data_IF_648671572533
#
_entry.id   IF_648671572533
#
_cell.length_a   1.000
_cell.length_b   1.000
_cell.length_c   1.000
_cell.angle_alpha   90.00
_cell.angle_beta   90.00
_cell.angle_gamma   90.00
#
_symmetry.space_group_name_H-M   'P 1'
#
loop_
_entity.id
_entity.type
_entity.pdbx_description
1 polymer ?
#
# COMPACT_ATOMS: atom_id res chain seq x y z
N UNK A 1 -15.17 -10.96 -29.86
CA UNK A 1 -14.09 -11.48 -30.71
C UNK A 1 -13.03 -11.55 -29.67
N UNK A 2 -12.47 -12.21 -29.55
CA UNK A 2 -10.96 -12.56 -29.24
C UNK A 2 -10.24 -13.09 -29.76
N UNK A 3 -8.62 -12.56 -29.31
CA UNK A 3 -7.51 -13.36 -30.11
C UNK A 3 -6.66 -14.04 -29.24
N UNK A 4 -6.74 -15.45 -29.61
CA UNK A 4 -6.18 -16.72 -29.06
C UNK A 4 -5.19 -17.12 -29.39
N UNK A 5 -4.01 -17.27 -29.17
CA UNK A 5 -3.43 -18.30 -29.25
C UNK A 5 -3.27 -20.14 -28.50
N UNK A 6 -2.91 -20.96 -29.52
CA UNK A 6 -3.03 -22.30 -28.74
C UNK A 6 -1.52 -23.18 -29.44
N UNK A 7 -0.51 -23.18 -29.24
CA UNK A 7 1.13 -24.22 -29.37
C UNK A 7 1.17 -23.09 -30.22
N UNK A 8 1.60 -21.70 -30.26
CA UNK A 8 1.89 -20.76 -31.32
C UNK A 8 0.88 -21.11 -32.46
N UNK A 9 0.03 -21.31 -32.38
CA UNK A 9 -0.94 -21.30 -33.49
C UNK A 9 -2.40 -20.38 -33.60
N UNK A 10 -2.36 -19.04 -33.62
CA UNK A 10 -3.47 -17.87 -33.43
C UNK A 10 -4.60 -18.32 -34.22
N UNK A 11 -6.03 -18.00 -32.95
CA UNK A 11 -6.66 -18.47 -33.47
C UNK A 11 -7.77 -17.24 -33.14
N UNK A 12 -8.90 -17.08 -33.43
CA UNK A 12 -10.27 -16.15 -32.91
C UNK A 12 -11.32 -16.69 -32.66
N UNK A 13 -11.91 -16.10 -31.55
CA UNK A 13 -13.15 -16.98 -30.84
C UNK A 13 -14.07 -15.44 -30.92
N UNK A 14 -15.49 -15.64 -31.20
CA UNK A 14 -16.24 -14.80 -30.91
C UNK A 14 -17.22 -15.36 -30.40
N UNK A 15 -17.45 -14.98 -29.58
CA UNK A 15 -18.62 -15.52 -27.72
C UNK A 15 -19.58 -14.23 -28.12
N UNK A 16 -20.35 -14.66 -28.04
CA UNK A 16 -22.11 -14.21 -27.91
C UNK A 16 -22.58 -14.60 -26.33
N UNK A 17 -22.93 -13.09 -26.10
CA UNK A 17 -23.46 -13.51 -24.44
C UNK A 17 -24.49 -12.04 -24.05
N UNK A 18 -25.68 -12.44 -23.42
CA UNK A 18 -26.29 -11.70 -22.67
C UNK A 18 -25.19 -10.95 -21.88
N UNK A 19 -25.68 -9.29 -21.29
CA UNK A 19 -25.06 -8.42 -20.32
C UNK A 19 -24.76 -9.13 -19.26
N UNK A 20 -25.66 -10.17 -18.63
CA UNK A 20 -25.39 -10.86 -17.21
C UNK A 20 -24.54 -12.23 -17.47
N UNK A 21 -24.82 -12.79 -18.99
CA UNK A 21 -24.04 -14.21 -18.52
C UNK A 21 -22.02 -13.81 -18.71
N UNK A 22 -22.47 -14.86 -17.89
CA UNK A 22 -20.66 -15.21 -17.92
C UNK A 22 -20.10 -15.78 -18.96
N UNK A 23 -18.90 -15.45 -19.35
CA UNK A 23 -17.88 -15.68 -20.63
C UNK A 23 -17.57 -17.06 -20.72
N UNK A 24 -18.08 -17.77 -19.72
CA UNK A 24 -16.94 -19.22 -19.21
C UNK A 24 -15.53 -19.32 -19.53
N UNK A 25 -14.69 -18.36 -19.74
CA UNK A 25 -14.03 -18.50 -19.24
C UNK A 25 -13.49 -18.76 -18.17
N UNK A 26 -12.07 -19.93 -18.29
CA UNK A 26 -11.24 -20.18 -16.59
C UNK A 26 -10.06 -19.87 -16.64
N UNK A 27 -9.25 -19.10 -16.18
CA UNK A 27 -8.20 -18.83 -16.18
C UNK A 27 -7.30 -19.65 -15.24
N UNK A 28 -6.19 -20.72 -15.62
CA UNK A 28 -5.29 -21.19 -14.36
C UNK A 28 -4.58 -20.45 -13.32
N UNK A 29 -4.61 -19.22 -13.91
CA UNK A 29 -4.23 -18.04 -12.74
C UNK A 29 -5.11 -17.08 -12.67
N UNK A 30 -5.21 -16.48 -11.75
CA UNK A 30 -6.19 -15.07 -11.82
C UNK A 30 -5.34 -14.17 -12.14
N UNK A 31 -4.12 -14.10 -12.17
CA UNK A 31 -3.38 -12.81 -13.03
C UNK A 31 -2.98 -13.03 -14.47
N UNK A 32 -3.14 -14.41 -14.99
CA UNK A 32 -3.06 -14.86 -16.24
C UNK A 32 -1.33 -14.95 -16.72
N UNK A 33 -0.38 -14.85 -15.63
CA UNK A 33 0.87 -14.68 -15.56
C UNK A 33 1.45 -14.53 -14.09
N UNK A 34 2.94 -14.61 -14.57
CA UNK A 34 3.60 -14.78 -13.19
C UNK A 34 3.16 -13.37 -12.20
N UNK A 35 3.17 -13.27 -10.51
CA UNK A 35 2.99 -12.16 -10.10
C UNK A 35 4.93 -11.13 -10.27
N UNK A 36 4.50 -9.92 -10.01
CA UNK A 36 5.64 -9.27 -10.17
C UNK A 36 6.29 -9.50 -8.31
N UNK A 37 7.09 -9.31 -8.92
CA UNK A 37 8.15 -9.31 -7.62
C UNK A 37 8.81 -7.86 -7.10
N UNK A 38 8.94 -8.01 -5.82
CA UNK A 38 9.84 -7.18 -5.34
C UNK A 38 11.25 -6.26 -5.26
N UNK A 39 11.66 -5.77 -5.81
CA UNK A 39 12.93 -4.90 -6.00
C UNK A 39 13.60 -4.39 -4.59
N UNK A 40 12.43 -3.94 -3.93
CA UNK A 40 12.61 -3.12 -2.65
C UNK A 40 13.67 -3.99 -1.33
N UNK A 41 14.42 -3.40 -0.76
CA UNK A 41 14.87 -4.23 0.50
C UNK A 41 14.85 -2.98 1.67
N UNK A 42 13.40 -2.91 2.06
CA UNK A 42 12.54 -2.04 3.16
C UNK A 42 13.41 -2.58 4.46
N UNK A 43 13.62 -1.37 5.03
CA UNK A 43 14.43 -1.74 6.73
C UNK A 43 13.59 -3.02 7.53
N UNK A 44 11.84 -2.44 7.20
CA UNK A 44 10.99 -3.27 7.95
C UNK A 44 10.60 -4.88 7.45
N UNK A 45 11.28 -5.05 6.15
CA UNK A 45 10.67 -5.88 5.33
C UNK A 45 10.16 -7.21 6.23
N UNK A 46 8.88 -7.47 6.18
CA UNK A 46 8.87 -8.77 7.20
C UNK A 46 9.03 -10.38 6.15
N UNK A 47 8.69 -10.11 5.19
CA UNK A 47 10.20 -11.18 3.91
C UNK A 47 10.78 -11.55 4.27
N UNK A 48 11.85 -10.46 4.40
CA UNK A 48 13.36 -10.33 4.86
C UNK A 48 13.32 -11.20 6.20
N UNK A 49 12.86 -11.18 7.00
CA UNK A 49 12.67 -11.87 8.67
C UNK A 49 12.28 -12.96 8.73
N UNK A 50 11.93 -14.14 7.50
CA UNK A 50 11.55 -14.83 7.83
C UNK A 50 12.64 -15.57 7.89
N UNK A 51 12.63 -17.07 9.20
CA UNK A 51 13.32 -17.77 9.27
C UNK A 51 13.59 -18.91 7.74
N UNK A 52 14.68 -19.37 7.61
CA UNK A 52 15.31 -19.92 6.26
C UNK A 52 15.27 -21.30 6.15
N UNK A 53 14.69 -21.90 5.45
CA UNK A 53 14.56 -23.46 4.76
C UNK A 53 12.56 -23.66 5.43
N UNK A 54 12.24 -22.74 5.05
CA UNK A 54 10.40 -22.62 5.33
C UNK A 54 9.88 -23.26 3.77
N UNK A 55 8.82 -23.15 3.35
CA UNK A 55 8.38 -23.71 2.04
C UNK A 55 8.49 -22.20 1.39
N UNK A 56 8.32 -22.40 0.01
CA UNK A 56 8.69 -21.10 -1.12
C UNK A 56 7.97 -19.80 -1.33
N UNK A 57 6.67 -20.52 -0.74
CA UNK A 57 5.17 -19.77 -0.88
C UNK A 57 5.48 -18.42 0.43
N UNK A 58 6.39 -19.00 1.64
CA UNK A 58 6.48 -17.52 2.28
C UNK A 58 7.71 -16.62 2.22
N UNK A 59 8.36 -16.87 1.06
CA UNK A 59 9.52 -16.12 0.27
C UNK A 59 8.62 -14.97 -0.85
N UNK A 60 7.52 -14.91 -1.10
CA UNK A 60 7.56 -14.62 -1.76
C UNK A 60 6.99 -13.09 -1.80
N UNK A 61 7.45 -12.06 -2.55
CA UNK A 61 7.74 -10.58 -2.32
C UNK A 61 6.72 -10.29 -3.31
N UNK A 62 5.73 -9.96 -3.10
CA UNK A 62 5.01 -8.96 -4.40
C UNK A 62 5.26 -7.83 -4.18
N UNK A 63 4.98 -7.28 -5.09
CA UNK A 63 4.68 -5.57 -5.47
C UNK A 63 3.85 -5.24 -6.59
N UNK A 64 2.55 -5.77 -6.94
CA UNK A 64 1.98 -5.96 -8.06
C UNK A 64 0.57 -5.33 -7.84
N UNK A 65 0.36 -4.59 -8.95
CA UNK A 65 -0.54 -3.49 -8.95
C UNK A 65 -2.30 -4.47 -9.10
N UNK A 66 -1.69 -5.40 -9.74
CA UNK A 66 -3.04 -6.20 -10.11
C UNK A 66 -3.32 -6.63 -9.15
N UNK A 67 -3.00 -7.21 -7.59
CA UNK A 67 -3.08 -7.86 -6.53
C UNK A 67 -3.47 -6.79 -5.45
N UNK A 68 -2.75 -5.77 -5.64
CA UNK A 68 -3.50 -4.45 -5.31
C UNK A 68 -5.27 -4.19 -5.56
N UNK A 69 -4.85 -3.90 -7.07
CA UNK A 69 -6.46 -3.61 -7.00
C UNK A 69 -7.48 -4.38 -6.93
N UNK A 70 -7.34 -6.32 -7.11
CA UNK A 70 -8.05 -7.40 -7.24
C UNK A 70 -8.41 -7.55 -5.29
N UNK A 71 -7.24 -7.76 -4.49
CA UNK A 71 -6.91 -8.18 -3.13
C UNK A 71 -6.92 -6.93 -2.41
N UNK A 72 -6.72 -5.52 -2.67
CA UNK A 72 -6.27 -4.90 -1.62
C UNK A 72 -4.86 -4.91 -1.12
N UNK A 73 -3.78 -5.92 -1.75
CA UNK A 73 -2.77 -5.89 -1.11
C UNK A 73 -1.64 -4.36 -1.59
N UNK A 74 -1.20 -4.33 -0.90
CA UNK A 74 -0.36 -2.95 -0.74
C UNK A 74 1.27 -2.84 -1.46
N UNK A 75 0.98 -1.95 -2.59
CA UNK A 75 2.24 -1.56 -3.26
C UNK A 75 2.87 -0.33 -3.43
N UNK A 76 4.07 -0.67 -3.40
CA UNK A 76 5.25 0.73 -3.49
C UNK A 76 5.46 1.53 -4.38
N UNK A 77 4.77 1.01 -5.65
CA UNK A 77 4.69 2.11 -7.07
C UNK A 77 5.98 2.37 -7.47
N UNK A 78 6.89 1.62 -7.20
CA UNK A 78 8.44 1.73 -7.29
C UNK A 78 9.10 0.63 -8.35
N UNK A 79 8.38 -0.29 -8.47
CA UNK A 79 8.52 -1.42 -9.52
C UNK A 79 7.45 -1.46 -10.48
N UNK A 80 6.75 -0.20 -10.76
CA UNK A 80 6.15 -0.17 -12.20
C UNK A 80 7.01 0.50 -13.37
N UNK A 81 6.78 -0.31 -14.54
CA UNK A 81 7.39 -0.36 -16.06
C UNK A 81 6.27 1.13 -15.97
N UNK A 82 6.49 1.97 -17.48
CA UNK A 82 5.92 2.86 -17.74
C UNK A 82 4.52 2.40 -18.63
N UNK A 83 4.77 1.43 -19.55
CA UNK A 83 3.88 0.54 -19.99
C UNK A 83 2.40 0.03 -18.84
N UNK A 84 3.57 -0.51 -18.16
CA UNK A 84 2.11 -0.82 -16.72
C UNK A 84 1.39 0.10 -15.82
N UNK A 85 2.36 1.41 -16.07
CA UNK A 85 1.72 2.82 -15.27
C UNK A 85 0.72 3.43 -16.22
N UNK A 86 0.88 3.05 -17.22
CA UNK A 86 -0.35 3.62 -18.43
C UNK A 86 -1.37 2.84 -18.62
N UNK A 87 -1.03 1.76 -18.60
CA UNK A 87 -2.03 0.49 -18.05
C UNK A 87 -3.02 0.58 -17.32
N UNK A 88 -2.42 1.16 -15.98
CA UNK A 88 -3.34 1.30 -14.63
C UNK A 88 -3.90 2.56 -14.77
N UNK A 89 -3.31 3.64 -15.34
CA UNK A 89 -4.32 5.03 -16.05
C UNK A 89 -5.06 4.41 -16.63
N UNK A 90 -5.52 3.82 -17.59
CA UNK A 90 -6.23 3.84 -19.09
C UNK A 90 -7.36 2.57 -18.53
N UNK A 91 -6.82 1.92 -17.58
CA UNK A 91 -7.99 1.26 -17.12
C UNK A 91 -8.58 1.42 -15.65
N UNK A 92 -8.08 2.53 -15.51
CA UNK A 92 -8.49 2.96 -14.23
C UNK A 92 -8.48 2.13 -13.14
N UNK A 93 -7.69 1.66 -12.85
CA UNK A 93 -7.54 0.42 -12.02
C UNK A 93 -7.60 1.01 -10.65
N UNK A 94 -8.87 0.94 -9.80
CA UNK A 94 -9.31 1.49 -8.83
C UNK A 94 -9.97 0.71 -7.74
N UNK A 95 -10.10 0.87 -6.25
CA UNK A 95 -9.46 1.63 -5.96
C UNK A 95 -7.45 0.68 -5.73
N UNK A 96 -6.30 1.69 -5.73
CA UNK A 96 -5.20 1.00 -5.01
C UNK A 96 -4.62 1.19 -3.81
N UNK A 97 -4.09 0.18 -3.21
CA UNK A 97 -3.81 0.20 -1.53
C UNK A 97 -2.38 0.83 -2.10
N UNK A 98 -1.87 1.40 -0.98
CA UNK A 98 -0.27 2.34 -1.94
C UNK A 98 0.22 2.31 -0.78
N UNK A 99 1.87 1.75 -0.29
CA UNK A 99 2.51 1.88 0.69
C UNK A 99 3.04 2.86 0.50
N UNK A 100 3.17 3.83 1.42
CA UNK A 100 3.90 5.52 1.15
C UNK A 100 5.03 5.80 2.23
N UNK A 101 5.06 5.39 3.30
CA UNK A 101 5.91 4.96 4.39
C UNK A 101 6.64 6.18 4.89
N UNK A 102 6.56 7.44 4.06
CA UNK A 102 7.06 8.67 4.12
C UNK A 102 7.04 9.40 2.59
N UNK A 103 6.52 10.37 2.84
CA UNK A 103 5.50 11.64 1.47
C UNK A 103 7.85 11.97 1.07
N UNK A 104 8.28 12.43 2.49
CA UNK A 104 9.97 13.13 2.04
C UNK A 104 10.65 11.53 1.14
N UNK A 105 10.93 12.04 -0.02
CA UNK A 105 11.56 11.19 -1.11
C UNK A 105 12.86 10.80 -0.17
N UNK A 106 13.86 11.19 0.61
CA UNK A 106 14.77 10.88 0.86
C UNK A 106 14.89 9.95 1.75
N UNK A 107 13.97 10.31 2.76
CA UNK A 107 13.32 8.82 4.57
C UNK A 107 12.54 7.76 3.24
N UNK A 108 12.16 8.39 2.48
CA UNK A 108 11.21 7.20 1.81
C UNK A 108 12.29 6.12 1.17
N UNK A 109 13.20 6.94 0.35
CA UNK A 109 14.52 6.27 -0.34
C UNK A 109 15.21 5.20 0.87
N UNK A 110 15.31 5.91 1.87
CA UNK A 110 16.00 4.89 3.04
C UNK A 110 14.81 3.61 3.82
N UNK A 111 14.16 4.28 3.90
CA UNK A 111 13.03 2.94 4.54
C UNK A 111 12.39 2.24 3.43
N UNK A 112 12.69 2.28 2.10
CA UNK A 112 12.50 1.18 1.13
C UNK A 112 13.57 0.42 0.74
N UNK A 113 15.14 0.66 1.14
CA UNK A 113 16.13 0.44 0.85
C UNK A 113 17.04 0.93 -0.69
N UNK A 114 16.42 1.82 -1.32
CA UNK A 114 16.59 2.55 -2.65
C UNK A 114 17.97 2.87 -2.61
N UNK A 115 18.22 3.18 -4.25
CA UNK A 115 19.55 4.33 -4.30
C UNK A 115 19.26 4.95 -4.39
N UNK A 116 18.08 5.75 -5.47
CA UNK A 116 17.67 7.35 -5.93
C UNK A 116 16.31 7.63 -4.80
N UNK A 117 15.66 8.80 -4.60
CA UNK A 117 15.07 9.25 -4.40
C UNK A 117 13.71 8.54 -4.82
N UNK A 118 12.67 8.60 -3.83
CA UNK A 118 11.56 8.31 -4.21
C UNK A 118 10.05 8.97 -3.94
N UNK A 119 10.29 10.32 -5.16
CA UNK A 119 8.84 11.04 -4.84
C UNK A 119 7.36 10.00 -5.30
N UNK A 120 6.95 9.98 -3.94
CA UNK A 120 5.27 9.42 -3.86
C UNK A 120 4.36 10.20 -4.55
N UNK A 121 4.70 11.74 -3.52
CA UNK A 121 3.27 12.68 -3.77
C UNK A 121 3.04 12.54 -5.62
N UNK A 122 4.17 13.22 -6.70
CA UNK A 122 3.49 13.10 -8.04
C UNK A 122 2.90 12.01 -8.52
N UNK A 123 3.32 11.10 -7.97
CA UNK A 123 2.26 9.48 -8.52
C UNK A 123 1.08 9.58 -7.78
N UNK A 124 0.84 9.84 -6.65
CA UNK A 124 -0.45 9.81 -6.23
C UNK A 124 -1.61 11.19 -6.70
N UNK A 125 -0.91 12.02 -7.39
CA UNK A 125 -1.35 13.46 -8.00
C UNK A 125 -1.79 12.38 -9.28
N UNK A 126 -1.21 11.93 -9.82
CA UNK A 126 -1.66 11.55 -11.23
C UNK A 126 -2.29 10.82 -11.07
N UNK A 127 -2.49 9.74 -10.50
CA UNK A 127 -3.57 8.79 -10.09
C UNK A 127 -4.86 9.06 -9.73
N UNK A 128 -5.03 9.89 -8.70
CA UNK A 128 -6.01 11.03 -8.19
C UNK A 128 -6.54 11.65 -9.43
N UNK A 129 -5.77 12.74 -10.23
CA UNK A 129 -6.56 13.20 -11.57
C UNK A 129 -7.07 12.01 -12.78
N UNK A 130 -6.71 10.98 -12.81
CA UNK A 130 -7.43 9.93 -13.08
C UNK A 130 -8.12 9.24 -12.69
N UNK A 131 -8.63 9.64 -11.61
CA UNK A 131 -9.87 8.84 -10.71
C UNK A 131 -9.73 7.76 -10.18
N UNK A 132 -8.65 7.68 -9.75
CA UNK A 132 -8.10 6.33 -9.06
C UNK A 132 -7.97 6.90 -7.50
N UNK A 133 -8.79 6.46 -6.62
CA UNK A 133 -8.44 6.29 -5.31
C UNK A 133 -7.97 5.38 -4.73
N UNK A 134 -6.91 6.01 -3.75
CA UNK A 134 -6.11 6.07 -2.94
C UNK A 134 -6.47 5.13 -1.41
N UNK A 135 -5.80 4.18 -0.69
CA UNK A 135 -5.83 3.61 0.28
C UNK A 135 -3.86 3.67 0.77
N UNK A 136 -3.65 4.63 1.46
CA UNK A 136 -2.15 4.65 1.60
C UNK A 136 -1.62 3.74 3.23
N UNK A 137 -0.63 3.63 3.31
CA UNK A 137 -0.27 2.34 4.42
C UNK A 137 1.43 3.28 4.85
N UNK A 138 1.18 3.61 6.00
CA UNK A 138 2.65 3.81 6.86
C UNK A 138 2.92 2.45 7.92
N UNK A 139 4.39 1.85 7.35
CA UNK A 139 4.81 0.95 8.53
C UNK A 139 5.57 1.84 9.15
N UNK A 140 5.40 2.15 10.56
CA UNK A 140 5.93 3.11 11.45
C UNK A 140 7.13 2.21 12.30
N UNK A 141 8.16 2.76 11.49
CA UNK A 141 9.75 2.55 12.67
C UNK A 141 9.67 3.46 13.42
N UNK A 142 9.92 3.41 14.98
CA UNK A 142 10.63 4.28 15.59
C UNK A 142 11.77 4.53 15.88
N UNK A 143 12.08 6.32 15.54
CA UNK A 143 13.18 6.86 15.54
C UNK A 143 13.71 6.63 13.96
N UNK A 144 12.80 6.39 12.83
CA UNK A 144 12.67 6.60 11.82
C UNK A 144 11.88 7.33 10.86
N UNK A 145 10.59 7.11 10.81
CA UNK A 145 9.74 7.99 10.44
C UNK A 145 7.88 8.54 11.58
N UNK A 146 9.04 8.52 12.68
CA UNK A 146 8.05 8.73 13.64
C UNK A 146 7.89 10.22 13.48
N UNK A 147 7.18 10.58 14.76
CA UNK A 147 7.62 12.11 15.26
C UNK A 147 7.27 13.36 13.95
N UNK A 148 7.55 14.16 14.14
CA UNK A 148 7.38 15.17 13.03
C UNK A 148 7.82 14.42 11.69
N UNK A 149 8.19 13.43 11.10
CA UNK A 149 8.21 12.62 9.31
C UNK A 149 6.73 11.79 9.39
N UNK A 150 6.21 11.86 10.54
CA UNK A 150 4.88 11.04 10.92
C UNK A 150 3.78 12.13 10.55
N UNK A 151 4.08 13.20 11.18
CA UNK A 151 3.00 14.29 10.80
C UNK A 151 2.48 14.79 9.88
N UNK A 152 4.54 15.73 9.32
CA UNK A 152 4.49 15.78 7.95
C UNK A 152 4.10 14.52 6.99
N UNK A 153 4.10 13.62 7.27
CA UNK A 153 3.66 12.39 5.97
C UNK A 153 1.99 12.73 6.09
N UNK A 154 1.15 13.08 6.70
CA UNK A 154 -0.09 12.98 7.08
C UNK A 154 -0.99 14.33 6.76
N UNK A 155 -0.11 15.18 7.22
CA UNK A 155 -0.45 16.66 6.45
C UNK A 155 -0.32 17.21 5.24
N UNK A 156 0.46 16.24 4.17
CA UNK A 156 0.90 16.02 2.67
C UNK A 156 -0.25 15.27 1.94
N UNK A 157 -0.17 14.12 3.04
CA UNK A 157 -1.69 13.20 2.30
C UNK A 157 -2.97 13.50 2.14
N UNK A 158 -3.44 14.37 3.53
CA UNK A 158 -4.82 15.10 3.59
C UNK A 158 -4.74 15.94 2.73
N UNK A 159 -3.58 16.58 2.06
CA UNK A 159 -3.57 17.83 1.28
C UNK A 159 -4.73 17.01 0.07
N UNK A 160 -3.77 15.75 -0.22
CA UNK A 160 -4.22 14.68 -2.16
C UNK A 160 -5.84 14.03 -1.32
N UNK A 161 -6.80 14.02 -0.01
CA UNK A 161 -8.28 13.73 0.32
C UNK A 161 -9.22 14.49 -0.86
N UNK A 162 -9.95 13.74 -1.46
CA UNK A 162 -10.92 14.13 -2.56
C UNK A 162 -11.73 15.42 -1.92
N UNK A 163 -12.11 15.61 -0.71
CA UNK A 163 -12.92 16.72 0.15
C UNK A 163 -11.62 18.07 -0.22
N UNK A 164 -10.49 17.81 0.06
CA UNK A 164 -9.63 18.77 0.31
C UNK A 164 -9.23 19.71 -1.51
N UNK A 165 -9.29 18.69 -2.23
CA UNK A 165 -8.00 18.96 -3.75
C UNK A 165 -10.08 19.39 -4.44
N UNK A 166 -11.30 18.89 -3.98
CA UNK A 166 -12.37 19.31 -5.24
C UNK A 166 -11.99 17.67 -6.03
N UNK A 167 -11.42 17.21 -6.60
CA UNK A 167 -11.28 16.13 -6.98
C UNK A 167 -12.12 14.90 -6.82
N UNK A 168 -12.61 14.09 -7.70
CA UNK A 168 -13.65 13.00 -7.29
C UNK A 168 -12.54 11.38 -6.95
N UNK A 169 -11.18 11.47 -6.82
CA UNK A 169 -10.51 10.83 -6.36
C UNK A 169 -9.22 11.16 -5.45
N UNK A 170 -8.58 10.92 -4.89
CA UNK A 170 -7.44 11.18 -4.14
C UNK A 170 -6.96 10.01 -2.90
N UNK A 171 -6.66 10.13 -2.21
CA UNK A 171 -6.72 9.47 -0.77
C UNK A 171 -7.23 9.58 -0.03
N UNK A 172 -8.31 8.23 0.06
CA UNK A 172 -8.91 8.50 0.97
C UNK A 172 -9.14 7.77 2.48
N UNK A 173 -7.60 7.17 2.37
CA UNK A 173 -7.22 6.74 3.90
C UNK A 173 -5.63 6.38 4.23
N UNK A 174 -5.31 6.40 5.16
CA UNK A 174 -4.22 6.37 5.94
C UNK A 174 -4.02 4.97 6.96
N UNK A 175 -3.78 4.15 6.75
CA UNK A 175 -3.64 2.92 7.36
C UNK A 175 -2.05 2.90 8.22
N UNK A 176 -1.90 3.85 9.71
CA UNK A 176 -0.43 3.39 10.22
C UNK A 176 -0.56 1.90 10.84
N UNK A 177 0.75 1.26 10.76
CA UNK A 177 0.60 0.21 11.35
C UNK A 177 1.83 -0.25 11.84
N UNK A 178 2.21 -0.63 13.10
CA UNK A 178 3.80 -0.66 13.56
C UNK A 178 4.35 -1.70 13.02
N UNK A 179 5.85 -1.36 13.22
CA UNK A 179 6.66 -2.52 12.59
C UNK A 179 6.34 -3.90 13.22
N UNK A 180 6.44 -4.93 12.38
CA UNK A 180 6.34 -6.02 12.84
C UNK A 180 7.82 -6.38 12.82
N UNK A 181 8.33 -7.27 14.14
CA UNK A 181 9.31 -7.22 14.91
C UNK A 181 10.02 -8.81 14.58
N UNK A 182 10.65 -9.62 14.10
CA UNK A 182 10.96 -11.17 14.25
C UNK A 182 12.38 -11.70 14.96
N UNK A 183 12.77 -12.32 16.19
CA UNK A 183 14.21 -12.82 15.70
C UNK A 183 15.31 -12.91 14.77
N UNK A 184 14.93 -12.87 13.20
CA UNK A 184 15.65 -12.87 12.20
C UNK A 184 16.09 -11.73 11.62
N UNK A 185 16.73 -10.86 12.76
CA UNK A 185 16.76 -9.32 11.52
C UNK A 185 18.40 -9.05 11.85
N UNK A 186 19.00 -10.38 11.99
CA UNK A 186 20.25 -10.51 12.03
C UNK A 186 21.38 -9.26 10.54
N UNK A 187 20.33 -9.52 9.71
CA UNK A 187 20.76 -8.71 8.57
C UNK A 187 20.26 -7.46 7.77
N UNK A 188 19.31 -6.91 8.37
CA UNK A 188 18.50 -6.01 8.48
C UNK A 188 19.07 -4.89 9.68
N UNK A 189 18.56 -3.44 9.05
CA UNK A 189 19.08 -2.48 10.11
C UNK A 189 18.35 -2.46 11.44
N UNK A 190 19.24 -1.99 12.38
CA UNK A 190 18.30 -1.98 13.65
C UNK A 190 17.26 -1.07 13.66
N UNK A 191 16.62 -1.28 14.69
CA UNK A 191 14.98 -0.62 14.44
C UNK A 191 14.50 -0.92 16.07
N UNK A 192 13.82 0.18 16.68
CA UNK A 192 13.34 0.02 18.03
C UNK A 192 12.73 -0.87 17.97
N UNK A 193 12.41 -1.73 18.75
CA UNK A 193 10.80 -2.39 18.91
C UNK A 193 9.84 -1.00 19.95
N UNK A 194 8.47 -1.58 19.30
CA UNK A 194 7.35 -0.55 19.60
C UNK A 194 6.94 -1.28 21.23
N UNK A 195 7.00 -0.50 22.06
CA UNK A 195 6.53 -0.87 23.38
C UNK A 195 5.40 -0.13 23.75
N UNK A 196 5.03 -0.84 24.94
CA UNK A 196 3.80 0.04 25.28
C UNK A 196 3.49 1.30 25.90
N UNK A 197 4.37 1.84 26.38
CA UNK A 197 4.34 3.35 26.42
C UNK A 197 4.29 4.24 25.44
N UNK A 198 5.28 3.36 24.34
CA UNK A 198 5.76 4.12 22.89
C UNK A 198 4.17 4.34 21.67
N UNK A 199 3.64 3.36 21.92
CA UNK A 199 2.12 2.87 21.77
C UNK A 199 1.21 3.86 22.07
N UNK A 200 1.11 3.91 23.80
CA UNK A 200 0.12 4.60 24.07
C UNK A 200 0.14 6.19 23.85
N UNK A 201 1.46 6.92 23.34
CA UNK A 201 1.69 8.01 22.66
C UNK A 201 1.34 7.97 21.30
N UNK A 202 1.70 6.94 20.98
CA UNK A 202 1.26 7.40 19.58
C UNK A 202 0.16 7.45 18.76
N UNK A 203 -1.03 6.42 19.74
CA UNK A 203 -2.22 6.46 19.85
C UNK A 203 -2.72 7.98 19.86
N UNK A 204 -2.32 8.44 21.42
CA UNK A 204 -2.70 9.80 21.66
C UNK A 204 -2.25 10.64 20.47
N UNK A 205 -1.15 11.03 19.86
CA UNK A 205 -0.53 11.66 18.87
C UNK A 205 -1.84 11.47 17.75
N UNK A 206 -1.63 10.40 17.28
CA UNK A 206 -2.89 10.20 16.03
C UNK A 206 -3.94 10.28 15.83
N UNK A 207 -4.79 10.14 17.30
CA UNK A 207 -6.15 10.48 17.75
C UNK A 207 -6.41 11.77 18.01
N UNK A 208 -5.70 12.72 18.17
CA UNK A 208 -5.45 14.20 18.15
C UNK A 208 -5.32 14.24 16.92
N UNK A 209 -4.42 14.46 15.99
CA UNK A 209 -4.51 14.36 14.50
C UNK A 209 -5.35 13.87 13.50
N UNK A 210 -6.47 12.68 13.92
CA UNK A 210 -7.38 12.60 13.11
C UNK A 210 -8.96 12.79 13.30
N UNK A 211 -8.89 14.01 14.66
CA UNK A 211 -9.68 14.62 15.05
C UNK A 211 -9.31 16.08 14.18
N UNK A 212 -9.07 16.57 14.14
CA UNK A 212 -8.07 17.47 13.45
C UNK A 212 -8.38 17.30 12.02
N UNK A 213 -8.48 16.12 11.21
CA UNK A 213 -8.90 16.22 9.49
C UNK A 213 -10.28 16.32 9.88
N UNK A 214 -11.02 15.32 10.88
CA UNK A 214 -12.05 14.58 10.93
C UNK A 214 -12.80 15.95 10.70
N UNK A 215 -12.84 17.32 11.52
CA UNK A 215 -13.03 18.37 11.59
C UNK A 215 -13.05 19.27 10.23
N UNK A 216 -11.99 18.73 9.18
CA UNK A 216 -11.60 19.51 8.55
C UNK A 216 -12.07 18.90 6.70
N UNK A 217 -12.44 17.64 6.88
CA UNK A 217 -12.36 16.64 5.74
C UNK A 217 -14.41 16.20 5.83
N UNK A 218 -14.38 16.09 6.92
CA UNK A 218 -16.02 15.60 7.24
C UNK A 218 -16.07 13.90 7.31
N UNK A 219 -14.61 12.95 7.64
CA UNK A 219 -14.49 11.55 7.31
C UNK A 219 -13.30 11.40 8.10
N UNK A 220 -13.45 10.47 8.60
CA UNK A 220 -12.31 9.63 9.28
C UNK A 220 -11.49 9.57 8.62
N UNK A 221 -10.04 9.80 8.44
CA UNK A 221 -8.87 9.79 7.49
C UNK A 221 -7.66 9.00 7.80
N UNK A 222 -7.38 9.08 9.21
CA UNK A 222 -6.12 8.20 9.84
C UNK A 222 -6.89 6.67 10.64
N UNK A 223 -6.31 5.99 9.98
CA UNK A 223 -6.55 4.78 11.00
C UNK A 223 -5.38 3.64 11.36
N UNK A 224 -4.96 3.45 12.69
CA UNK A 224 -4.12 2.80 13.07
C UNK A 224 -4.99 1.43 13.27
N UNK A 225 -4.03 0.57 12.86
CA UNK A 225 -3.82 -1.11 12.79
C UNK A 225 -4.10 -1.63 14.63
N UNK A 226 -5.39 -2.42 14.71
CA UNK A 226 -5.49 -2.99 16.36
C UNK A 226 -4.18 -3.34 16.87
N UNK A 227 -3.74 -3.89 16.52
CA UNK A 227 -2.17 -4.56 16.93
C UNK A 227 -1.74 -2.91 17.81
N UNK A 228 -1.54 -1.44 17.58
CA UNK A 228 -1.11 -0.53 18.72
C UNK A 228 -1.66 -0.57 19.87
N UNK A 229 -3.33 -1.09 19.96
CA UNK A 229 -4.14 -1.17 20.90
C UNK A 229 -3.57 -2.12 21.95
N UNK A 230 -3.48 -3.15 21.08
CA UNK A 230 -3.26 -4.45 21.77
C UNK A 230 -1.18 -4.28 22.29
N UNK A 231 -0.78 -3.79 21.51
CA UNK A 231 0.47 -3.40 22.30
C UNK A 231 0.29 -2.55 23.86
N UNK A 232 -0.95 -1.47 23.11
CA UNK A 232 -0.82 -0.45 24.48
C UNK A 232 -1.67 -1.02 25.42
N UNK A 233 -1.99 -2.16 25.74
CA UNK A 233 -3.15 -2.51 26.33
C UNK A 233 -4.65 -1.88 26.40
N UNK A 234 -5.12 -1.60 25.65
CA UNK A 234 -5.54 -0.52 25.57
C UNK A 234 -7.37 -0.95 24.83
N UNK A 235 -8.56 -1.07 25.16
CA UNK A 235 -9.61 -1.33 24.45
C UNK A 235 -9.45 -0.58 23.27
N UNK A 236 -9.85 -1.02 22.06
CA UNK A 236 -10.11 -0.94 20.68
C UNK A 236 -11.38 0.17 20.28
N UNK A 237 -10.87 1.29 19.56
CA UNK A 237 -11.76 2.39 19.93
C UNK A 237 -13.12 1.48 18.95
N UNK A 238 -14.86 2.27 19.58
CA UNK A 238 -15.90 2.03 19.30
C UNK A 238 -15.69 2.28 18.30
N UNK A 239 -16.82 1.34 17.38
CA UNK A 239 -17.10 2.12 15.93
C UNK A 239 -18.05 2.96 16.05
N UNK A 240 -17.80 4.36 15.77
CA UNK A 240 -18.25 5.86 15.67
C UNK A 240 -18.97 5.46 14.56
#
# INVERSE_FOLDING_TARGET
>A
TMELEREGTPYRVTLRKEEDEETGLLFEHDLGDRVHTCKNKCVFCFIHQQPKKMRKSLYLMDDDFRLSFMHGNYVTLTNISDEEWARILEQRLSPLYVSVHATDPELRRILLGRREPTPILPQIRELASNRISIHAQIVLCPGWNDGEALQNTLDELVEEHPAVTGKRAGVESVAVVPVGMTRFRERLPQIDKVERDYAREMIAAVSKKEKEFQKRIGTRFVWLADEWYHIAELPYPSKS
#
